data_IF_409082640841
#
_entry.id   IF_409082640841
#
_cell.length_a   1.000
_cell.length_b   1.000
_cell.length_c   1.000
_cell.angle_alpha   90.00
_cell.angle_beta   90.00
_cell.angle_gamma   90.00
#
_symmetry.space_group_name_H-M   'P 1'
#
loop_
_entity.id
_entity.type
_entity.pdbx_description
1 polymer ?
#
# COMPACT_ATOMS: atom_id res chain seq x y z
N UNK A 1 21.87 -52.72 -7.44
CA UNK A 1 21.83 -51.42 -7.53
C UNK A 1 21.33 -50.98 -6.63
N UNK A 2 21.95 -50.33 -5.64
CA UNK A 2 21.52 -49.14 -4.61
C UNK A 2 20.75 -48.45 -5.24
N UNK A 3 19.56 -48.22 -4.62
CA UNK A 3 18.04 -47.68 -5.18
C UNK A 3 18.03 -46.27 -3.96
N UNK A 4 19.11 -45.21 -4.34
CA UNK A 4 19.85 -44.07 -3.56
C UNK A 4 18.90 -43.11 -4.21
N UNK A 5 18.31 -41.96 -3.62
CA UNK A 5 17.43 -40.54 -3.80
C UNK A 5 18.12 -39.97 -5.09
N UNK A 6 17.49 -39.75 -6.14
CA UNK A 6 18.31 -38.69 -7.15
C UNK A 6 17.67 -37.41 -7.39
N UNK A 7 18.78 -36.18 -7.16
CA UNK A 7 17.86 -35.12 -7.45
C UNK A 7 17.86 -34.77 -9.30
N UNK A 8 16.83 -34.31 -9.94
CA UNK A 8 16.62 -33.97 -11.04
C UNK A 8 17.04 -32.95 -11.12
N UNK A 9 17.54 -32.90 -12.63
CA UNK A 9 18.29 -31.66 -13.14
C UNK A 9 17.51 -30.16 -12.99
N UNK A 10 16.45 -30.62 -12.97
CA UNK A 10 14.89 -29.47 -12.75
C UNK A 10 15.39 -29.15 -11.49
N UNK A 11 15.75 -29.58 -10.36
CA UNK A 11 16.01 -29.30 -9.21
C UNK A 11 17.47 -28.37 -8.80
N UNK A 12 18.32 -29.37 -9.38
CA UNK A 12 19.80 -28.67 -9.42
C UNK A 12 19.90 -27.31 -10.27
N UNK A 13 19.27 -26.77 -11.26
CA UNK A 13 18.83 -25.73 -11.98
C UNK A 13 18.00 -24.79 -11.10
N UNK A 14 16.51 -25.35 -10.52
CA UNK A 14 16.18 -24.06 -9.98
C UNK A 14 17.28 -23.61 -8.09
N UNK A 15 17.91 -24.60 -7.74
CA UNK A 15 18.47 -24.42 -6.58
C UNK A 15 19.67 -23.43 -6.95
N UNK A 16 20.43 -24.01 -8.25
CA UNK A 16 21.28 -23.18 -8.58
C UNK A 16 20.75 -21.75 -8.81
N UNK A 17 19.71 -21.74 -9.77
CA UNK A 17 19.36 -19.99 -10.06
C UNK A 17 18.92 -19.37 -8.52
N UNK A 18 18.44 -19.85 -7.47
CA UNK A 18 17.77 -19.25 -6.73
C UNK A 18 18.97 -19.13 -5.38
N UNK A 19 19.96 -19.65 -5.61
CA UNK A 19 21.61 -19.52 -4.78
C UNK A 19 21.93 -18.12 -5.07
N UNK A 20 22.27 -17.86 -6.94
CA UNK A 20 22.62 -16.62 -7.47
C UNK A 20 21.87 -15.58 -7.21
N UNK A 21 20.70 -15.88 -7.38
CA UNK A 21 19.10 -14.66 -7.15
C UNK A 21 19.91 -14.19 -5.58
N UNK A 22 19.56 -14.99 -4.91
CA UNK A 22 20.20 -14.10 -3.54
C UNK A 22 21.18 -14.09 -3.20
N UNK A 23 22.24 -14.31 -3.94
CA UNK A 23 23.96 -13.98 -3.98
C UNK A 23 23.81 -12.23 -4.18
N UNK A 24 23.36 -12.37 -5.53
CA UNK A 24 22.73 -10.92 -6.18
C UNK A 24 22.48 -9.66 -5.18
N UNK A 25 20.83 -10.11 -4.89
CA UNK A 25 20.00 -9.45 -3.73
C UNK A 25 20.58 -8.90 -2.48
N UNK A 26 21.29 -10.13 -2.00
CA UNK A 26 21.94 -9.03 -0.70
C UNK A 26 23.10 -8.63 -0.65
N UNK A 27 23.48 -7.81 -1.94
CA UNK A 27 24.24 -6.79 -1.60
C UNK A 27 23.56 -5.42 -1.81
N UNK A 28 22.27 -5.78 -1.37
CA UNK A 28 21.43 -4.25 -1.39
C UNK A 28 20.02 -4.85 -0.68
N UNK A 29 19.93 -5.93 -0.28
CA UNK A 29 18.74 -6.35 0.32
C UNK A 29 18.94 -7.38 1.15
N UNK A 30 18.23 -7.76 2.28
CA UNK A 30 17.85 -8.63 3.41
C UNK A 30 17.21 -9.02 2.86
N UNK A 31 17.75 -10.63 2.43
CA UNK A 31 17.49 -11.54 1.86
C UNK A 31 16.58 -13.11 2.35
N UNK A 32 15.48 -13.30 2.36
CA UNK A 32 14.76 -14.30 3.59
C UNK A 32 14.37 -15.25 2.79
N UNK A 33 15.05 -16.52 2.48
CA UNK A 33 14.87 -17.43 1.46
C UNK A 33 13.09 -18.26 2.62
N UNK A 34 12.37 -18.60 1.78
CA UNK A 34 10.82 -19.31 2.17
C UNK A 34 11.20 -20.37 2.12
N UNK A 35 10.55 -21.45 3.02
CA UNK A 35 10.98 -22.75 3.28
C UNK A 35 10.84 -24.03 2.36
N UNK A 36 11.05 -24.69 1.65
CA UNK A 36 10.55 -25.45 0.54
C UNK A 36 9.18 -26.09 0.83
N UNK A 37 9.17 -26.56 2.18
CA UNK A 37 8.01 -27.37 2.76
C UNK A 37 6.69 -26.07 3.18
N UNK A 38 7.15 -25.07 3.00
CA UNK A 38 5.99 -23.69 3.04
C UNK A 38 5.91 -23.55 1.65
N UNK A 39 6.49 -23.62 0.46
CA UNK A 39 6.40 -23.24 -0.70
C UNK A 39 5.24 -23.29 -1.01
N UNK A 40 4.25 -22.01 -1.46
CA UNK A 40 3.10 -21.80 -1.99
C UNK A 40 3.66 -20.79 -3.49
N UNK A 41 5.04 -20.97 -3.75
CA UNK A 41 5.26 -20.26 -5.41
C UNK A 41 5.82 -18.92 -4.52
N UNK A 42 6.87 -18.70 -3.62
CA UNK A 42 7.50 -17.66 -3.25
C UNK A 42 8.96 -17.66 -2.92
N UNK A 43 9.62 -17.67 -3.51
CA UNK A 43 11.05 -18.32 -3.25
C UNK A 43 11.69 -17.91 -2.17
N UNK A 44 11.67 -16.03 -2.33
CA UNK A 44 12.06 -15.45 -1.22
C UNK A 44 11.38 -14.30 -1.01
N UNK A 45 11.47 -13.73 0.38
CA UNK A 45 10.92 -12.49 0.86
C UNK A 45 12.45 -11.44 1.21
N UNK A 46 12.60 -10.11 0.47
CA UNK A 46 13.51 -9.31 0.10
C UNK A 46 12.56 -8.08 0.92
N UNK A 47 13.56 -7.64 1.91
CA UNK A 47 13.39 -5.98 2.20
C UNK A 47 14.89 -5.02 1.91
N UNK A 48 14.29 -4.18 1.35
CA UNK A 48 15.54 -3.30 0.88
C UNK A 48 16.76 -2.72 2.02
N UNK A 49 17.89 -2.35 2.13
CA UNK A 49 18.65 -2.15 2.68
C UNK A 49 19.19 -0.67 1.80
N UNK A 50 19.13 0.19 3.00
CA UNK A 50 19.69 1.61 3.00
C UNK A 50 21.26 1.60 3.71
N UNK A 51 22.02 1.22 3.07
CA UNK A 51 23.69 0.99 3.85
C UNK A 51 23.12 -0.44 4.52
N UNK A 52 23.72 -0.42 5.85
CA UNK A 52 23.62 -1.18 6.71
C UNK A 52 22.20 -1.73 7.38
N UNK A 53 20.57 -0.89 6.72
CA UNK A 53 20.30 -0.44 7.83
C UNK A 53 18.52 -0.86 6.91
N UNK A 54 17.79 -1.84 7.11
CA UNK A 54 16.42 -2.28 7.04
C UNK A 54 15.46 -0.83 6.65
N UNK A 55 15.09 -1.23 5.79
CA UNK A 55 14.38 0.47 5.28
C UNK A 55 12.85 -0.26 5.42
N UNK A 56 12.54 -1.47 5.54
CA UNK A 56 10.65 -1.92 6.13
C UNK A 56 10.23 -1.97 4.38
N UNK A 57 10.61 -1.58 3.55
CA UNK A 57 10.48 -1.52 2.02
C UNK A 57 10.21 -3.50 1.34
N UNK A 58 9.50 -4.00 1.88
CA UNK A 58 9.42 -5.77 1.28
C UNK A 58 8.35 -5.74 -0.37
N UNK A 59 9.28 -6.89 -0.84
CA UNK A 59 9.02 -7.07 -2.00
C UNK A 59 9.47 -8.80 -2.09
N UNK A 60 8.41 -9.42 -2.71
CA UNK A 60 8.63 -11.14 -2.81
C UNK A 60 9.07 -11.21 -4.59
N UNK A 61 9.77 -12.28 -4.13
CA UNK A 61 10.58 -12.83 -5.48
C UNK A 61 10.11 -14.46 -5.78
N UNK A 62 9.44 -15.11 -6.88
CA UNK A 62 9.33 -16.20 -7.15
C UNK A 62 10.62 -15.67 -8.13
N UNK A 63 11.42 -17.14 -8.24
CA UNK A 63 12.98 -17.65 -9.05
C UNK A 63 12.18 -18.71 -10.08
N UNK A 64 12.89 -18.76 -11.31
CA UNK A 64 12.71 -20.05 -12.25
C UNK A 64 13.98 -19.72 -12.45
N UNK A 65 14.94 -20.56 -12.78
CA UNK A 65 15.79 -21.04 -12.98
C UNK A 65 15.70 -21.72 -14.84
N UNK A 66 16.39 -21.33 -15.55
CA UNK A 66 16.48 -21.93 -17.06
C UNK A 66 17.77 -21.96 -17.15
N UNK A 67 17.97 -23.26 -18.02
CA UNK A 67 19.74 -23.68 -18.82
C UNK A 67 19.44 -22.64 -19.92
N UNK A 68 18.62 -22.41 -20.73
CA UNK A 68 18.62 -21.69 -21.80
C UNK A 68 17.46 -21.39 -22.06
N UNK A 69 17.03 -19.48 -22.03
CA UNK A 69 16.03 -18.73 -22.19
C UNK A 69 15.59 -19.16 -23.88
N UNK A 70 14.28 -19.87 -23.96
CA UNK A 70 13.62 -19.42 -25.15
C UNK A 70 13.11 -18.17 -25.30
N UNK A 71 13.32 -17.70 -26.27
CA UNK A 71 13.08 -15.84 -26.12
C UNK A 71 12.18 -15.83 -27.42
N UNK A 72 10.71 -15.37 -27.73
CA UNK A 72 10.06 -15.61 -29.10
C UNK A 72 9.78 -13.77 -29.10
N UNK A 73 9.59 -13.01 -29.87
CA UNK A 73 9.29 -11.70 -30.07
C UNK A 73 9.99 -10.54 -28.83
N UNK A 74 10.32 -10.85 -28.45
CA UNK A 74 12.09 -10.38 -27.43
C UNK A 74 10.87 -10.24 -26.04
N UNK A 75 10.32 -11.84 -25.78
CA UNK A 75 9.52 -12.05 -24.92
C UNK A 75 10.14 -13.09 -24.46
N UNK A 76 10.14 -13.80 -23.26
CA UNK A 76 10.40 -14.56 -21.96
C UNK A 76 8.61 -15.63 -22.31
N UNK A 77 8.19 -16.86 -22.15
CA UNK A 77 7.01 -16.94 -22.12
C UNK A 77 6.74 -18.29 -21.10
N UNK A 78 6.47 -17.69 -19.90
CA UNK A 78 6.54 -18.50 -18.61
C UNK A 78 5.00 -19.12 -18.20
N UNK A 79 4.51 -20.44 -18.59
CA UNK A 79 2.97 -20.19 -17.37
C UNK A 79 3.28 -20.71 -16.43
N UNK A 80 2.38 -19.84 -15.11
CA UNK A 80 2.31 -20.14 -14.06
C UNK A 80 0.89 -20.59 -14.15
N UNK A 81 1.18 -21.25 -12.63
CA UNK A 81 -0.20 -22.13 -12.14
C UNK A 81 -1.39 -20.95 -11.61
N UNK A 82 -2.49 -20.50 -11.76
CA UNK A 82 -3.75 -19.90 -11.84
C UNK A 82 -3.42 -19.64 -9.83
N UNK A 83 -3.52 -20.91 -9.32
CA UNK A 83 -3.46 -20.78 -7.80
C UNK A 83 -2.48 -20.21 -7.28
N UNK A 84 -0.78 -20.15 -7.96
CA UNK A 84 0.23 -19.36 -7.64
C UNK A 84 0.19 -17.76 -7.95
N UNK A 85 -0.51 -17.28 -8.53
CA UNK A 85 -0.73 -16.15 -9.51
C UNK A 85 -1.94 -15.62 -8.39
N UNK A 86 -3.47 -16.85 -7.70
CA UNK A 86 -4.16 -15.86 -6.80
C UNK A 86 -3.63 -15.58 -5.47
N UNK A 87 -2.42 -16.70 -5.07
CA UNK A 87 -1.61 -16.42 -3.85
C UNK A 87 -0.57 -15.24 -3.70
N UNK A 88 0.05 -14.95 -5.18
CA UNK A 88 0.36 -13.69 -5.58
C UNK A 88 0.21 -12.27 -5.66
N UNK A 89 -1.71 -12.26 -5.64
CA UNK A 89 -2.73 -11.50 -5.87
C UNK A 89 -2.88 -11.07 -3.84
N UNK A 90 -2.96 -12.16 -3.18
CA UNK A 90 -3.19 -12.00 -2.32
C UNK A 90 -2.15 -11.12 -0.88
N UNK A 91 -1.00 -11.12 -1.83
CA UNK A 91 0.46 -10.59 -0.81
C UNK A 91 -0.04 -9.28 -0.86
N UNK A 92 0.61 -8.28 0.28
CA UNK A 92 0.72 -7.21 0.73
C UNK A 92 2.26 -6.34 -0.42
N UNK A 93 2.80 -7.33 -0.39
CA UNK A 93 4.21 -6.97 -0.79
C UNK A 93 3.95 -7.62 -2.41
N UNK A 94 4.61 -6.31 -3.30
CA UNK A 94 4.95 -7.04 -4.43
C UNK A 94 5.70 -8.22 -5.04
N UNK A 95 4.79 -9.07 -5.88
CA UNK A 95 5.50 -10.61 -5.71
C UNK A 95 6.20 -10.18 -7.76
N UNK A 96 7.52 -10.51 -7.70
CA UNK A 96 8.46 -10.22 -8.80
C UNK A 96 8.46 -11.82 -9.20
N UNK A 97 8.41 -12.18 -10.90
CA UNK A 97 8.76 -13.04 -11.48
C UNK A 97 10.26 -12.96 -12.07
N UNK A 98 11.34 -13.46 -11.95
CA UNK A 98 12.65 -13.46 -11.95
C UNK A 98 13.30 -14.64 -12.95
N UNK A 99 13.46 -14.77 -13.82
CA UNK A 99 14.00 -16.14 -14.70
C UNK A 99 15.58 -15.80 -14.22
N UNK A 100 16.43 -16.34 -13.95
CA UNK A 100 17.61 -16.42 -14.16
C UNK A 100 18.24 -17.26 -15.14
N UNK A 101 19.09 -16.97 -16.40
CA UNK A 101 19.62 -17.51 -17.22
C UNK A 101 21.27 -17.92 -16.38
N UNK A 102 21.11 -19.07 -16.23
CA UNK A 102 22.89 -19.72 -15.71
C UNK A 102 23.94 -19.21 -16.54
N UNK A 103 23.69 -19.82 -17.61
CA UNK A 103 24.62 -19.64 -18.43
C UNK A 103 25.36 -18.48 -18.72
N UNK A 104 24.63 -17.20 -18.99
CA UNK A 104 24.97 -15.92 -19.55
C UNK A 104 24.84 -14.65 -17.74
N UNK A 105 24.26 -15.31 -16.66
CA UNK A 105 24.43 -14.96 -15.87
C UNK A 105 23.30 -13.34 -15.60
N UNK A 106 22.53 -13.59 -16.70
CA UNK A 106 21.73 -12.73 -17.09
C UNK A 106 20.58 -13.11 -16.27
N UNK A 107 19.18 -12.11 -15.70
CA UNK A 107 18.19 -12.11 -14.80
C UNK A 107 17.28 -11.13 -15.55
N UNK A 108 16.26 -11.83 -16.23
CA UNK A 108 14.65 -11.43 -16.33
C UNK A 108 13.58 -11.04 -15.42
N UNK A 109 13.02 -9.96 -15.66
CA UNK A 109 11.90 -9.99 -14.41
C UNK A 109 10.97 -9.34 -14.90
N UNK A 110 9.79 -10.03 -14.44
CA UNK A 110 8.27 -9.37 -14.58
C UNK A 110 7.77 -8.89 -13.25
N UNK A 111 6.60 -7.69 -13.74
CA UNK A 111 5.81 -8.05 -12.50
C UNK A 111 4.32 -8.62 -12.82
N UNK A 112 3.60 -9.59 -12.58
CA UNK A 112 2.52 -10.15 -13.14
C UNK A 112 1.58 -9.60 -12.69
N UNK A 113 1.34 -8.80 -11.57
CA UNK A 113 0.16 -8.23 -11.15
C UNK A 113 -0.31 -7.43 -12.13
N UNK A 114 0.62 -6.19 -12.77
CA UNK A 114 0.24 -5.23 -13.76
C UNK A 114 -0.31 -6.03 -14.70
N UNK A 115 -0.18 -7.07 -15.09
CA UNK A 115 -0.70 -7.73 -16.65
C UNK A 115 -1.82 -8.37 -16.12
N UNK A 116 -2.13 -8.74 -15.58
CA UNK A 116 -3.44 -9.72 -14.97
C UNK A 116 -4.41 -8.99 -14.28
N UNK A 117 -4.14 -7.72 -13.46
CA UNK A 117 -4.79 -6.50 -13.54
C UNK A 117 -5.47 -6.24 -14.72
N UNK A 118 -4.71 -6.39 -16.33
CA UNK A 118 -5.14 -5.39 -17.39
C UNK A 118 -6.74 -7.12 -18.11
N UNK A 119 -6.22 -8.13 -17.74
CA UNK A 119 -6.83 -8.99 -18.53
C UNK A 119 -8.50 -9.63 -17.30
N UNK A 120 -9.17 -9.40 -18.46
CA UNK A 120 -10.56 -10.33 -17.68
C UNK A 120 -10.50 -10.75 -16.86
N UNK A 121 -11.61 -11.19 -15.81
CA UNK A 121 -11.08 -12.23 -14.95
C UNK A 121 -11.94 -13.51 -15.54
N UNK A 122 -12.13 -14.21 -16.55
CA UNK A 122 -11.99 -15.24 -16.64
C UNK A 122 -10.74 -16.33 -17.01
N UNK A 123 -9.55 -15.06 -16.62
CA UNK A 123 -8.15 -16.17 -16.67
C UNK A 123 -8.01 -16.69 -15.23
N UNK A 124 -8.91 -16.56 -14.57
CA UNK A 124 -8.97 -17.51 -12.87
C UNK A 124 -9.62 -18.92 -13.14
N UNK A 125 -9.98 -18.99 -14.26
CA UNK A 125 -11.27 -20.23 -14.49
C UNK A 125 -9.81 -21.22 -15.27
N UNK A 126 -8.37 -20.89 -15.84
CA UNK A 126 -7.64 -21.58 -16.76
C UNK A 126 -6.61 -22.22 -15.28
N UNK A 127 -5.97 -23.49 -16.14
CA UNK A 127 -5.00 -24.24 -15.16
C UNK A 127 -4.10 -23.35 -14.95
N UNK A 128 -3.79 -22.94 -16.36
CA UNK A 128 -1.96 -21.41 -16.24
C UNK A 128 -2.56 -20.63 -16.97
N UNK A 129 -1.53 -19.56 -16.52
CA UNK A 129 -1.53 -18.16 -17.49
C UNK A 129 -0.20 -17.93 -18.05
N UNK A 130 -0.03 -17.62 -19.15
CA UNK A 130 0.88 -17.14 -19.64
C UNK A 130 1.37 -15.65 -19.26
N UNK A 131 2.75 -15.71 -18.52
CA UNK A 131 3.18 -14.72 -17.70
C UNK A 131 4.41 -14.46 -19.03
N UNK A 132 4.24 -12.89 -19.45
CA UNK A 132 4.74 -12.28 -20.76
C UNK A 132 6.50 -11.77 -19.85
N UNK A 133 7.33 -12.05 -19.94
CA UNK A 133 8.79 -11.27 -19.02
C UNK A 133 9.59 -10.83 -20.45
N UNK A 134 9.93 -9.35 -20.53
CA UNK A 134 10.24 -8.34 -21.38
C UNK A 134 12.42 -9.06 -21.32
N UNK A 135 12.35 -9.04 -22.79
CA UNK A 135 14.29 -9.16 -22.80
C UNK A 135 14.78 -7.85 -22.06
N UNK A 136 13.88 -6.79 -22.29
CA UNK A 136 14.30 -5.45 -21.64
C UNK A 136 14.83 -5.23 -20.59
N UNK A 137 13.57 -5.70 -19.85
CA UNK A 137 13.58 -5.89 -18.42
C UNK A 137 14.39 -6.88 -17.52
N UNK A 138 15.41 -6.62 -17.57
CA UNK A 138 16.76 -7.47 -17.26
C UNK A 138 17.83 -6.56 -16.56
N UNK A 139 19.02 -7.49 -15.72
CA UNK A 139 20.22 -7.04 -15.38
C UNK A 139 21.04 -8.35 -15.34
N UNK A 140 22.43 -7.95 -14.71
CA UNK A 140 23.41 -8.90 -14.42
C UNK A 140 23.73 -9.11 -12.89
N UNK A 141 24.68 -10.07 -13.24
CA UNK A 141 25.04 -10.11 -11.72
C UNK A 141 25.77 -9.08 -10.88
N UNK A 142 26.45 -8.23 -11.52
CA UNK A 142 27.42 -7.15 -11.13
C UNK A 142 26.35 -5.77 -10.55
N UNK A 143 25.51 -6.04 -10.15
CA UNK A 143 24.80 -4.81 -10.08
C UNK A 143 24.81 -4.65 -8.45
N UNK A 144 25.23 -3.26 -8.53
CA UNK A 144 25.43 -2.70 -7.09
C UNK A 144 23.90 -2.19 -6.11
N UNK A 145 22.52 -2.25 -7.10
CA UNK A 145 21.10 -1.60 -6.50
C UNK A 145 20.03 -2.54 -7.48
N UNK A 146 18.87 -2.13 -7.00
CA UNK A 146 17.87 -3.00 -7.48
C UNK A 146 17.73 -2.07 -9.08
N UNK A 147 17.33 -2.67 -9.96
CA UNK A 147 16.76 -1.39 -11.19
C UNK A 147 16.10 -0.56 -11.06
N UNK A 148 16.02 0.50 -11.51
CA UNK A 148 15.40 1.59 -10.93
C UNK A 148 13.81 1.14 -11.20
N UNK A 149 13.58 0.55 -12.34
CA UNK A 149 11.85 0.33 -12.58
C UNK A 149 11.36 -0.48 -11.34
N UNK A 150 11.86 -1.62 -10.70
CA UNK A 150 11.83 -2.43 -10.28
C UNK A 150 11.66 -1.34 -8.74
N UNK A 151 12.37 -0.56 -8.06
CA UNK A 151 12.66 0.13 -7.37
C UNK A 151 11.69 1.02 -6.82
N UNK A 152 11.09 1.58 -8.50
CA UNK A 152 9.88 2.56 -8.53
C UNK A 152 8.54 1.42 -8.07
N UNK A 153 8.42 0.29 -8.77
CA UNK A 153 7.44 -0.45 -8.54
C UNK A 153 7.33 -0.87 -6.61
N UNK A 154 8.01 -0.80 -6.25
CA UNK A 154 8.33 -1.32 -5.04
C UNK A 154 7.68 -0.18 -4.14
N UNK A 155 8.39 0.79 -4.53
CA UNK A 155 8.00 2.09 -4.07
C UNK A 155 6.19 2.73 -3.90
N UNK A 156 5.78 2.19 -5.55
CA UNK A 156 4.81 2.68 -5.08
C UNK A 156 3.99 1.94 -4.57
N UNK A 157 4.15 0.58 -4.37
CA UNK A 157 3.35 -0.69 -3.73
C UNK A 157 3.81 -0.46 -1.98
N UNK A 158 4.79 -0.26 -2.04
CA UNK A 158 5.19 0.37 -0.23
C UNK A 158 3.92 1.47 0.05
N UNK A 159 2.78 1.11 0.53
CA UNK A 159 2.53 2.01 1.12
C UNK A 159 2.75 1.91 2.44
N UNK A 160 2.57 2.80 3.09
CA UNK A 160 3.43 3.55 4.23
C UNK A 160 3.99 2.29 5.34
N UNK A 161 5.29 2.13 5.19
CA UNK A 161 5.93 1.09 6.42
C UNK A 161 4.64 1.01 7.57
N UNK A 162 4.10 -0.22 8.19
CA UNK A 162 3.62 -0.49 9.32
C UNK A 162 4.87 -0.50 10.13
N UNK A 163 5.19 0.14 10.92
CA UNK A 163 5.65 0.15 12.57
C UNK A 163 4.86 -1.08 13.25
N UNK A 164 4.81 -1.98 12.85
CA UNK A 164 3.86 -3.08 13.46
C UNK A 164 2.69 -3.65 12.55
N UNK A 165 2.94 -5.03 11.64
CA UNK A 165 1.81 -5.83 11.37
C UNK A 165 0.37 -5.98 12.01
N UNK A 166 -0.46 -5.13 10.81
CA UNK A 166 -1.72 -5.10 10.87
C UNK A 166 -2.41 -5.69 9.18
N UNK A 167 -2.28 -6.48 8.50
CA UNK A 167 -3.04 -7.06 7.59
C UNK A 167 -4.11 -6.62 7.68
N UNK A 168 -4.26 -6.75 9.21
CA UNK A 168 -6.28 -6.18 8.75
C UNK A 168 -6.62 -5.12 9.17
N UNK A 169 -5.36 -4.37 8.88
CA UNK A 169 -5.73 -2.55 9.00
C UNK A 169 -5.94 -2.74 7.65
N UNK A 170 -5.13 -2.82 6.59
CA UNK A 170 -4.84 -2.07 5.34
C UNK A 170 -6.35 -3.15 4.76
N UNK A 171 -7.00 -4.40 5.05
CA UNK A 171 -8.32 -4.80 4.59
C UNK A 171 -9.38 -3.60 5.28
N UNK A 172 -8.88 -3.15 6.30
CA UNK A 172 -10.09 -2.44 7.14
C UNK A 172 -10.19 -0.96 5.75
N UNK A 173 -8.90 -0.48 5.73
CA UNK A 173 -9.07 1.05 5.15
C UNK A 173 -9.64 0.68 3.44
N UNK A 174 -9.25 -0.04 2.80
CA UNK A 174 -9.41 -0.88 1.31
C UNK A 174 -11.27 -0.95 1.62
N UNK A 175 -11.98 -1.46 2.85
CA UNK A 175 -13.08 -1.09 2.68
C UNK A 175 -14.04 -0.77 3.11
N UNK A 176 -12.83 0.24 4.23
CA UNK A 176 -13.89 1.98 4.16
C UNK A 176 -13.64 2.31 3.14
N UNK A 177 -12.75 2.75 2.30
CA UNK A 177 -12.66 3.45 0.97
C UNK A 177 -13.65 2.88 0.14
N UNK A 178 -14.18 1.48 -0.13
CA UNK A 178 -15.15 1.22 -0.97
C UNK A 178 -16.47 1.45 -0.20
N UNK A 179 -16.74 1.35 0.97
CA UNK A 179 -17.80 2.39 2.21
C UNK A 179 -17.92 3.27 1.37
N UNK A 180 -17.08 4.18 1.48
CA UNK A 180 -17.11 5.53 0.41
C UNK A 180 -17.40 5.70 -0.72
N UNK A 181 -17.19 4.76 -1.55
CA UNK A 181 -17.41 5.05 -2.77
C UNK A 181 -18.84 4.67 -3.13
N UNK A 182 -18.92 3.36 -2.46
CA UNK A 182 -20.79 3.21 -2.55
C UNK A 182 -21.65 3.71 -1.83
N UNK A 183 -20.97 4.84 -1.04
CA UNK A 183 -21.76 6.11 -0.33
C UNK A 183 -22.05 7.26 -1.40
N UNK A 184 -21.36 7.28 -2.49
CA UNK A 184 -21.37 8.86 -3.35
C UNK A 184 -20.01 9.51 -2.60
N UNK A 185 -19.66 9.13 -1.90
CA UNK A 185 -18.51 10.05 -1.31
C UNK A 185 -17.19 9.39 -2.40
N UNK A 186 -16.71 10.77 -2.52
CA UNK A 186 -15.06 11.02 -3.27
C UNK A 186 -13.84 10.59 -2.42
N UNK A 187 -13.04 9.74 -3.06
CA UNK A 187 -12.05 9.73 -2.32
C UNK A 187 -11.06 11.11 -2.23
N UNK A 188 -10.87 11.87 -1.00
CA UNK A 188 -10.38 13.07 -0.85
C UNK A 188 -8.85 13.21 -1.37
N UNK A 189 -8.09 13.96 -1.91
CA UNK A 189 -6.53 14.02 -2.01
C UNK A 189 -6.13 15.27 -1.30
N UNK A 190 -4.78 15.79 -1.87
CA UNK A 190 -4.01 16.87 -1.25
C UNK A 190 -4.88 18.02 -1.15
N UNK A 191 -5.08 18.90 -0.36
CA UNK A 191 -4.31 18.91 0.80
C UNK A 191 -5.46 18.01 1.84
N UNK A 192 -6.83 17.62 1.48
CA UNK A 192 -8.05 17.20 2.43
C UNK A 192 -7.42 15.49 2.92
N UNK A 193 -6.19 14.44 2.29
CA UNK A 193 -6.10 13.54 2.55
C UNK A 193 -5.14 13.72 3.70
N UNK A 194 -5.87 12.57 4.80
CA UNK A 194 -5.42 12.56 6.48
C UNK A 194 -4.93 13.82 7.03
N UNK A 195 -6.27 14.93 7.07
CA UNK A 195 -6.13 16.11 7.90
C UNK A 195 -5.98 16.16 9.19
N UNK A 196 -5.47 14.66 10.24
CA UNK A 196 -4.27 15.07 11.44
C UNK A 196 -3.22 15.46 10.84
N UNK A 197 -2.49 15.02 9.54
CA UNK A 197 -0.92 15.50 9.36
C UNK A 197 -0.85 17.04 9.78
N UNK A 198 -1.45 18.14 10.19
CA UNK A 198 -1.40 19.16 9.78
C UNK A 198 -0.97 19.45 11.69
N UNK A 199 -1.92 19.04 11.98
CA UNK A 199 -2.34 18.87 13.73
C UNK A 199 -0.32 19.15 14.23
N UNK A 200 -0.19 20.09 15.00
CA UNK A 200 1.34 20.44 15.29
C UNK A 200 2.02 21.26 14.91
N UNK A 201 1.59 21.37 13.38
CA UNK A 201 2.52 22.25 12.54
C UNK A 201 2.59 23.98 12.72
N UNK A 202 3.88 23.99 12.77
CA UNK A 202 3.39 25.73 12.70
C UNK A 202 2.70 26.42 11.76
N UNK A 203 2.32 27.36 11.46
CA UNK A 203 1.29 28.64 10.72
C UNK A 203 1.94 28.11 9.54
N UNK A 204 3.38 29.28 9.52
CA UNK A 204 4.17 29.28 8.14
C UNK A 204 4.39 27.93 7.68
N UNK A 205 4.30 26.48 8.31
CA UNK A 205 4.63 25.10 7.61
C UNK A 205 3.63 24.93 7.30
N UNK A 206 2.49 25.21 7.54
CA UNK A 206 0.63 24.41 7.08
C UNK A 206 0.54 25.00 6.23
N UNK A 207 1.30 27.02 6.02
CA UNK A 207 0.55 27.53 4.59
C UNK A 207 1.22 27.19 3.72
N UNK A 208 2.81 26.79 3.39
CA UNK A 208 3.34 26.01 2.26
C UNK A 208 2.78 24.71 1.99
N UNK A 209 2.24 24.11 3.16
CA UNK A 209 1.97 22.39 2.35
C UNK A 209 0.90 22.95 2.04
N UNK A 210 -0.47 23.43 2.33
CA UNK A 210 -1.69 23.58 1.78
C UNK A 210 -1.63 24.58 0.68
N UNK A 211 -0.26 25.48 0.41
CA UNK A 211 -0.51 26.32 -0.70
C UNK A 211 -1.87 27.33 -0.03
N UNK A 212 -2.20 27.59 1.05
CA UNK A 212 -3.14 29.00 1.33
C UNK A 212 -2.64 29.98 2.47
N UNK A 213 -3.12 30.83 2.61
CA UNK A 213 -2.26 32.22 3.70
C UNK A 213 -3.51 31.88 4.86
N UNK A 214 -2.81 32.37 6.29
CA UNK A 214 -3.86 32.42 7.08
C UNK A 214 -4.28 33.41 7.15
N UNK A 215 -5.62 33.80 8.47
CA UNK A 215 -6.24 34.67 8.15
C UNK A 215 -5.88 35.79 9.63
N UNK A 216 -6.22 36.85 9.80
CA UNK A 216 -5.93 37.69 10.79
C UNK A 216 -6.05 37.03 12.04
N UNK A 217 -6.43 36.11 12.36
CA UNK A 217 -6.50 35.39 13.47
C UNK A 217 -5.41 33.64 13.58
N UNK A 218 -4.71 33.75 12.51
CA UNK A 218 -4.31 32.62 12.36
C UNK A 218 -4.56 31.38 11.57
N UNK A 219 -5.96 31.25 11.67
CA UNK A 219 -6.35 29.76 11.00
C UNK A 219 -6.37 29.69 9.30
N UNK A 220 -5.79 28.85 8.41
CA UNK A 220 -5.91 29.04 7.54
C UNK A 220 -7.34 27.57 6.99
N UNK A 221 -7.92 28.68 5.65
CA UNK A 221 -9.05 27.91 4.81
C UNK A 221 -9.19 27.57 4.07
N UNK A 222 -9.24 26.36 3.58
CA UNK A 222 -8.48 25.24 2.14
C UNK A 222 -10.33 25.08 1.95
N UNK A 223 -10.64 25.16 0.39
CA UNK A 223 -11.72 25.15 -0.12
C UNK A 223 -12.10 24.19 -1.31
N UNK A 224 -12.23 23.41 -1.67
CA UNK A 224 -12.44 22.89 -3.13
C UNK A 224 -14.45 22.67 -3.48
N UNK A 225 -14.53 21.75 -4.62
CA UNK A 225 -15.63 21.70 -4.69
C UNK A 225 -16.23 20.73 -4.07
N UNK A 226 -15.67 19.59 -2.96
CA UNK A 226 -15.87 18.36 -2.75
C UNK A 226 -15.74 18.82 -1.30
N UNK A 227 -15.00 19.78 -0.77
CA UNK A 227 -14.78 19.48 0.53
C UNK A 227 -14.57 21.12 1.13
N UNK A 228 -14.68 21.89 2.23
CA UNK A 228 -14.27 22.81 3.11
C UNK A 228 -13.39 21.76 4.07
N UNK A 229 -11.99 22.78 4.72
CA UNK A 229 -11.02 22.63 5.72
C UNK A 229 -10.97 23.89 6.17
N UNK A 230 -10.85 23.70 7.95
CA UNK A 230 -10.03 24.42 8.43
C UNK A 230 -8.76 23.79 9.22
N UNK A 231 -8.04 24.73 9.37
CA UNK A 231 -7.02 24.87 10.27
C UNK A 231 -6.85 25.48 11.49
N UNK A 232 -7.57 25.04 12.27
CA UNK A 232 -7.50 26.38 13.72
C UNK A 232 -6.51 26.10 14.09
N UNK A 233 -5.65 27.77 14.77
CA UNK A 233 -4.73 27.76 15.59
C UNK A 233 -4.59 28.23 16.34
N UNK A 234 -3.71 27.67 17.54
CA UNK A 234 -3.54 28.22 18.69
C UNK A 234 -2.27 28.17 19.27
N UNK A 235 -1.76 30.09 19.44
CA UNK A 235 -0.47 29.92 19.23
C UNK A 235 0.18 30.10 18.05
N UNK A 236 1.07 29.41 17.62
CA UNK A 236 1.96 29.03 16.54
C UNK A 236 1.63 28.19 15.85
N UNK A 237 0.54 27.31 16.49
CA UNK A 237 0.43 26.15 15.54
C UNK A 237 -0.81 25.52 15.63
N UNK A 238 -0.91 24.54 14.32
CA UNK A 238 -2.42 24.39 14.15
C UNK A 238 -2.82 22.93 15.08
N UNK A 239 -3.64 23.39 16.15
CA UNK A 239 -4.50 22.83 17.08
C UNK A 239 -5.58 21.82 16.75
N UNK A 240 -6.55 22.39 15.72
CA UNK A 240 -7.86 21.68 15.47
C UNK A 240 -7.75 21.51 13.73
N UNK A 241 -8.27 20.33 13.30
CA UNK A 241 -8.68 20.64 11.85
C UNK A 241 -10.44 20.30 11.87
N UNK A 242 -10.79 21.19 10.87
CA UNK A 242 -11.88 20.60 10.79
C UNK A 242 -12.23 20.07 9.04
N UNK A 243 -12.77 19.16 8.62
CA UNK A 243 -13.41 18.93 6.93
C UNK A 243 -14.92 18.69 6.86
N UNK A 244 -15.34 19.47 6.22
CA UNK A 244 -16.72 19.21 5.76
C UNK A 244 -16.63 18.58 4.56
N UNK A 245 -17.76 18.30 4.29
CA UNK A 245 -18.24 17.12 3.22
C UNK A 245 -19.00 17.29 2.55
N UNK A 246 -18.92 19.01 1.63
CA UNK A 246 -20.06 19.51 0.65
C UNK A 246 -21.14 19.04 0.24
N UNK A 247 -20.76 17.82 -0.66
CA UNK A 247 -21.95 16.68 -1.29
C UNK A 247 -22.35 16.08 -0.23
N UNK A 248 -22.48 15.99 0.69
CA UNK A 248 -23.75 15.32 2.04
C UNK A 248 -24.75 15.83 2.44
N UNK A 249 -24.35 17.66 1.91
CA UNK A 249 -25.54 18.60 2.55
C UNK A 249 -26.54 18.30 1.55
N UNK A 250 -27.58 18.93 2.50
CA UNK A 250 -28.30 19.30 3.44
C UNK A 250 -28.45 17.47 4.01
N UNK A 251 -28.02 17.19 5.00
CA UNK A 251 -27.68 16.07 5.99
C UNK A 251 -29.03 16.24 7.23
N UNK A 252 -29.48 15.83 7.91
CA UNK A 252 -30.28 15.57 9.32
C UNK A 252 -29.91 14.76 10.14
N UNK A 253 -30.19 15.38 11.44
CA UNK A 253 -29.57 15.03 13.12
C UNK A 253 -30.40 13.72 13.09
N UNK A 254 -31.61 13.64 12.50
CA UNK A 254 -32.23 12.47 12.51
C UNK A 254 -31.82 11.01 11.98
N UNK A 255 -31.14 11.30 11.13
CA UNK A 255 -30.25 10.47 10.06
C UNK A 255 -29.38 9.74 10.03
N UNK A 256 -29.41 8.75 10.35
CA UNK A 256 -28.36 8.04 11.13
C UNK A 256 -26.84 7.93 9.19
N UNK A 257 -25.64 7.72 9.73
CA UNK A 257 -24.72 7.47 8.73
C UNK A 257 -23.47 6.61 9.02
N UNK A 258 -22.63 6.41 8.29
CA UNK A 258 -21.50 5.03 8.12
C UNK A 258 -20.52 6.11 8.35
N UNK A 259 -19.94 6.21 9.44
CA UNK A 259 -18.78 7.37 9.88
C UNK A 259 -17.03 5.81 9.06
N UNK A 260 -17.64 5.48 8.96
CA UNK A 260 -16.42 4.56 8.98
C UNK A 260 -16.01 4.48 7.29
N UNK A 261 -17.21 4.92 6.37
CA UNK A 261 -16.96 5.20 4.91
C UNK A 261 -16.80 6.83 5.16
N UNK A 262 -17.07 7.80 5.84
CA UNK A 262 -16.53 9.11 5.73
C UNK A 262 -14.96 9.07 6.46
N UNK A 263 -14.59 8.17 7.32
CA UNK A 263 -13.27 8.22 7.64
C UNK A 263 -12.64 7.97 6.33
N UNK A 264 -13.11 6.85 5.49
CA UNK A 264 -12.50 6.39 4.20
C UNK A 264 -11.97 7.36 3.10
N UNK A 265 -13.58 8.22 2.96
CA UNK A 265 -13.26 9.08 1.96
C UNK A 265 -12.15 9.97 2.48
N UNK A 266 -11.29 10.24 3.35
CA UNK A 266 -10.12 11.15 4.34
C UNK A 266 -8.92 9.87 4.23
N UNK A 267 -9.31 8.84 3.62
CA UNK A 267 -7.59 8.07 3.71
C UNK A 267 -7.51 7.39 5.53
N UNK A 268 -8.27 7.75 6.26
CA UNK A 268 -8.28 7.00 7.88
C UNK A 268 -8.66 5.70 7.49
N UNK A 269 -7.70 4.97 8.48
CA UNK A 269 -8.17 3.48 8.64
C UNK A 269 -9.03 3.14 10.15
N UNK A 270 -10.37 2.76 9.94
CA UNK A 270 -11.35 2.77 10.84
C UNK A 270 -10.46 1.67 12.03
N UNK A 271 -9.44 0.82 11.78
CA UNK A 271 -9.19 -0.07 12.54
C UNK A 271 -7.57 0.49 13.59
N UNK A 272 -7.33 1.75 12.90
CA UNK A 272 -6.23 2.77 13.64
C UNK A 272 -6.66 3.35 14.54
N UNK A 273 -8.75 3.84 14.76
CA UNK A 273 -8.91 4.39 15.96
C UNK A 273 -9.75 3.59 16.60
N UNK A 274 -10.20 3.98 17.99
CA UNK A 274 -10.76 2.95 18.68
C UNK A 274 -12.43 4.12 18.82
N UNK A 275 -13.19 3.62 18.76
CA UNK A 275 -14.96 4.40 18.39
C UNK A 275 -15.20 4.23 20.23
N UNK A 276 -15.44 5.02 20.84
CA UNK A 276 -15.57 5.27 22.07
C UNK A 276 -17.07 6.07 21.81
N UNK A 277 -17.74 7.21 21.60
CA UNK A 277 -18.94 7.01 21.29
C UNK A 277 -19.64 6.88 20.06
N UNK A 278 -21.22 6.47 20.05
CA UNK A 278 -21.60 7.07 19.26
C UNK A 278 -23.29 6.99 19.42
N UNK A 279 -23.80 7.93 18.07
CA UNK A 279 -24.88 8.77 18.98
C UNK A 279 -25.45 9.09 16.90
N UNK A 280 -26.91 9.35 16.98
CA UNK A 280 -27.37 9.39 15.29
C UNK A 280 -26.66 10.13 14.63
N UNK A 281 -26.42 11.50 15.24
CA UNK A 281 -25.54 12.79 14.59
C UNK A 281 -24.36 12.80 14.91
N UNK A 282 -23.62 11.97 15.30
CA UNK A 282 -22.25 12.18 16.33
C UNK A 282 -21.52 10.68 16.78
N UNK A 283 -20.19 10.81 16.00
CA UNK A 283 -19.56 9.48 16.44
C UNK A 283 -18.04 10.14 16.90
N UNK A 284 -17.62 9.56 18.15
CA UNK A 284 -16.49 10.07 18.33
C UNK A 284 -15.73 8.85 18.45
N UNK A 285 -14.22 9.11 17.84
CA UNK A 285 -13.07 8.18 17.52
C UNK A 285 -11.74 8.38 18.85
N UNK A 286 -11.25 7.63 19.36
CA UNK A 286 -9.61 7.71 19.59
C UNK A 286 -8.07 7.27 18.96
N UNK A 287 -7.60 7.74 18.58
CA UNK A 287 -6.15 7.61 17.86
C UNK A 287 -4.95 7.49 19.32
N UNK A 288 -5.44 6.35 19.35
CA UNK A 288 -4.08 6.34 20.84
C UNK A 288 -2.84 6.46 20.17
N UNK A 289 -2.39 5.98 19.30
CA UNK A 289 -0.81 6.36 18.70
C UNK A 289 -0.71 7.67 18.72
N UNK A 290 -1.46 9.01 18.25
CA UNK A 290 -1.55 10.03 17.91
C UNK A 290 -1.88 11.29 19.20
N UNK A 291 -2.52 10.63 20.23
CA UNK A 291 -3.51 11.26 20.97
C UNK A 291 -4.24 12.03 20.11
N UNK A 292 -5.28 11.74 19.71
CA UNK A 292 -6.16 12.64 18.86
C UNK A 292 -7.67 11.94 19.43
N UNK A 293 -8.40 12.52 19.72
CA UNK A 293 -10.11 12.87 19.31
C UNK A 293 -10.16 13.09 17.79
N UNK A 294 -11.11 12.27 17.35
CA UNK A 294 -11.50 12.41 16.42
C UNK A 294 -13.02 12.47 16.29
N UNK A 295 -13.79 13.47 15.82
CA UNK A 295 -15.56 13.47 15.70
C UNK A 295 -16.15 13.41 14.30
N UNK A 296 -17.47 12.44 14.21
CA UNK A 296 -17.61 12.63 13.10
C UNK A 296 -19.01 12.84 13.00
N UNK A 297 -19.74 14.08 12.79
CA UNK A 297 -20.56 14.84 13.17
C UNK A 297 -21.68 15.80 12.18
N UNK A 298 -22.74 15.84 11.91
CA UNK A 298 -24.06 16.44 11.23
C UNK A 298 -23.67 17.63 12.67
N UNK A 299 -23.60 18.97 12.66
CA UNK A 299 -23.38 19.64 13.59
C UNK A 299 -24.65 20.50 13.90
N UNK A 300 -25.71 20.70 12.71
CA UNK A 300 -27.07 21.28 12.61
C UNK A 300 -27.52 20.55 12.02
N UNK A 301 -29.07 20.75 11.94
CA UNK A 301 -29.94 20.57 11.36
C UNK A 301 -29.47 21.15 9.30
N UNK A 302 -29.53 19.97 8.22
CA UNK A 302 -29.37 20.76 7.18
C UNK A 302 -28.11 20.95 7.20
N UNK A 303 -26.68 20.62 7.83
CA UNK A 303 -25.39 20.83 7.39
C UNK A 303 -24.71 19.82 7.01
N UNK A 304 -23.21 19.90 6.28
CA UNK A 304 -22.84 19.19 5.54
C UNK A 304 -22.27 18.12 6.94
N UNK A 305 -22.16 17.04 6.70
CA UNK A 305 -20.92 15.95 7.55
C UNK A 305 -19.74 16.48 7.64
N UNK A 306 -18.92 16.59 8.84
CA UNK A 306 -18.02 17.10 8.96
C UNK A 306 -17.20 16.17 9.80
N UNK A 307 -15.58 16.00 9.79
CA UNK A 307 -14.69 15.31 10.86
C UNK A 307 -13.83 16.63 11.68
N UNK A 308 -13.66 16.55 12.55
CA UNK A 308 -13.13 16.89 13.23
C UNK A 308 -11.75 16.31 13.99
N UNK A 309 -10.26 17.25 14.05
CA UNK A 309 -9.32 16.24 14.73
C UNK A 309 -8.56 17.60 15.56
N UNK A 310 -8.62 16.77 17.18
CA UNK A 310 -8.10 17.60 18.46
C UNK A 310 -7.39 16.79 19.06
N UNK A 311 -6.22 17.50 19.64
CA UNK A 311 -5.36 17.08 20.91
C UNK A 311 -6.29 17.69 22.12
N UNK A 312 -6.85 18.18 22.76
CA UNK A 312 -7.30 19.01 23.51
C UNK A 312 -7.80 18.05 24.30
N UNK A 313 -9.00 17.43 23.96
CA UNK A 313 -10.04 16.31 24.43
C UNK A 313 -9.85 14.89 24.16
N UNK A 314 -8.75 14.42 23.93
CA UNK A 314 -7.75 13.03 24.06
C UNK A 314 -7.76 12.37 25.43
N UNK A 315 -8.98 11.37 25.31
CA UNK A 315 -9.30 10.66 27.12
C UNK A 315 -9.66 11.57 28.24
N UNK A 316 -10.30 12.45 27.76
CA UNK A 316 -11.42 13.51 28.29
C UNK A 316 -13.08 12.59 28.77
#
# INVERSE_FOLDING_TARGET
MINLPKQTKSQKIGISAADLVSSVFAQFCNVIPVPQDRDLGIDFICEIMQNEYPTGKLFNIQCKGKEKIKVKNNLIIVPIKVTTLNYWLLQTNPTFLIIADHQNSIFYWSFPQDFLRSLNKNWQKQKNVIIRVPIQNSFEKNINSLPTQLFSIINSHSSVTPKNGDYLSTLTLSKAIDKAINSGLSLLSSPFHRPFQYIGMSIADAEKVVRETSNKVGNIIIESEEAYMLLEAEGNFISYVDVELKKTAPWSQVRPFDSEAILGALSINPSEVELVRKQTHFHTYYDHKRKLKIGVSCLYEGAPLSVGFSTKYYGA
#
